data_IF_040263893534
#
_entry.id   IF_040263893534
#
_cell.length_a   1.000
_cell.length_b   1.000
_cell.length_c   1.000
_cell.angle_alpha   90.00
_cell.angle_beta   90.00
_cell.angle_gamma   90.00
#
_symmetry.space_group_name_H-M   'P 1'
#
loop_
_entity.id
_entity.type
_entity.pdbx_description
1 polymer ?
#
# COMPACT_ATOMS: atom_id res chain seq x y z
N UNK A 1 0.57 -3.72 -11.17
CA UNK A 1 0.34 -5.24 -11.35
C UNK A 1 -1.43 -5.48 -11.27
N UNK A 2 -2.41 -4.23 -10.87
CA UNK A 2 -3.74 -4.55 -10.85
C UNK A 2 -4.42 -4.27 -12.84
N UNK A 3 -3.44 -2.82 -13.05
CA UNK A 3 -3.54 -2.78 -14.46
C UNK A 3 -3.52 -3.67 -15.20
N UNK A 4 -2.47 -4.91 -15.68
CA UNK A 4 -1.86 -5.28 -16.27
C UNK A 4 -3.14 -6.73 -15.94
N UNK A 5 -3.51 -6.78 -14.78
CA UNK A 5 -4.85 -8.00 -14.70
C UNK A 5 -6.01 -7.10 -15.27
N UNK A 6 -6.20 -6.05 -14.86
CA UNK A 6 -7.20 -5.38 -15.64
C UNK A 6 -7.34 -5.25 -17.46
N UNK A 7 -6.44 -5.24 -18.39
CA UNK A 7 -5.48 -5.20 -19.03
C UNK A 7 -6.27 -6.77 -19.91
N UNK A 8 -5.69 -7.76 -19.19
CA UNK A 8 -5.93 -9.13 -19.31
C UNK A 8 -7.07 -9.58 -19.66
N UNK A 9 -7.91 -9.36 -18.53
CA UNK A 9 -9.42 -10.09 -18.36
C UNK A 9 -9.85 -9.03 -17.23
N UNK A 10 -11.12 -8.56 -17.30
CA UNK A 10 -11.83 -7.76 -16.16
C UNK A 10 -12.28 -8.41 -15.10
N UNK A 11 -12.47 -9.87 -14.95
CA UNK A 11 -12.68 -10.80 -13.81
C UNK A 11 -11.22 -11.06 -13.21
N UNK A 12 -10.15 -10.49 -13.38
CA UNK A 12 -8.84 -11.23 -13.11
C UNK A 12 -8.66 -11.18 -11.15
N UNK A 13 -8.87 -9.95 -11.30
CA UNK A 13 -8.54 -9.42 -9.94
C UNK A 13 -9.48 -10.08 -9.10
N UNK A 14 -10.41 -10.18 -9.33
CA UNK A 14 -11.89 -10.73 -8.40
C UNK A 14 -11.43 -11.90 -7.89
N UNK A 15 -10.43 -12.78 -8.95
CA UNK A 15 -10.25 -14.25 -8.39
C UNK A 15 -9.00 -14.39 -7.35
N UNK A 16 -8.47 -13.19 -7.21
CA UNK A 16 -7.56 -12.97 -6.27
C UNK A 16 -7.90 -12.58 -4.93
N UNK A 17 -8.71 -11.39 -5.17
CA UNK A 17 -9.59 -11.07 -3.83
C UNK A 17 -10.38 -11.87 -3.05
N UNK A 18 -11.20 -12.99 -4.16
CA UNK A 18 -11.98 -13.74 -3.49
C UNK A 18 -11.79 -14.95 -2.83
N UNK A 19 -10.39 -15.65 -3.75
CA UNK A 19 -9.72 -16.68 -3.32
C UNK A 19 -10.42 -17.96 -3.20
N UNK A 20 -11.42 -18.18 -4.38
CA UNK A 20 -12.58 -19.25 -4.45
C UNK A 20 -12.51 -20.07 -5.86
N UNK A 21 -11.26 -20.27 -5.97
CA UNK A 21 -11.07 -20.90 -7.28
C UNK A 21 -11.59 -22.76 -7.53
N UNK A 22 -11.14 -23.06 -6.31
CA UNK A 22 -11.43 -24.65 -5.99
C UNK A 22 -13.42 -24.80 -5.85
N UNK A 23 -13.71 -25.49 -6.15
CA UNK A 23 -14.94 -25.51 -5.54
C UNK A 23 -14.60 -26.74 -4.53
N UNK A 24 -15.41 -26.32 -3.24
CA UNK A 24 -15.32 -27.33 -2.42
C UNK A 24 -16.87 -27.80 -2.13
N UNK A 25 -17.52 -28.79 -1.56
CA UNK A 25 -18.25 -29.21 -1.32
C UNK A 25 -19.02 -29.24 0.56
N UNK A 26 -20.13 -29.31 0.95
CA UNK A 26 -20.63 -28.68 2.15
C UNK A 26 -19.94 -29.03 3.26
N UNK A 27 -18.42 -30.65 3.11
CA UNK A 27 -18.11 -31.20 4.02
C UNK A 27 -16.91 -30.84 3.79
N UNK A 28 -16.18 -29.86 2.89
CA UNK A 28 -14.80 -29.39 2.76
C UNK A 28 -13.97 -30.43 1.66
N UNK A 29 -14.24 -30.94 0.80
CA UNK A 29 -13.79 -31.71 -0.30
C UNK A 29 -13.68 -31.09 -1.11
N UNK A 30 -12.40 -31.10 -1.86
CA UNK A 30 -12.85 -30.78 -3.34
C UNK A 30 -13.61 -31.76 -4.26
N UNK A 31 -14.89 -30.82 -5.25
CA UNK A 31 -15.46 -31.18 -5.98
C UNK A 31 -15.06 -31.81 -7.40
N UNK A 32 -15.10 -33.02 -7.70
CA UNK A 32 -14.50 -33.48 -8.76
C UNK A 32 -14.40 -32.21 -9.98
N UNK A 33 -13.83 -32.17 -10.84
CA UNK A 33 -13.43 -31.40 -11.96
C UNK A 33 -14.81 -31.79 -13.15
N UNK A 34 -15.62 -32.75 -13.06
CA UNK A 34 -16.84 -32.99 -14.26
C UNK A 34 -17.63 -32.85 -13.66
N UNK A 35 -18.03 -32.66 -12.14
CA UNK A 35 -19.30 -31.67 -11.58
C UNK A 35 -19.31 -30.50 -11.60
N UNK A 36 -18.23 -29.62 -12.27
CA UNK A 36 -18.04 -28.14 -12.29
C UNK A 36 -18.98 -27.71 -12.98
N UNK A 37 -20.09 -26.79 -12.65
CA UNK A 37 -20.21 -25.29 -13.64
C UNK A 37 -19.57 -25.18 -14.70
N UNK A 38 -20.11 -24.30 -15.08
CA UNK A 38 -19.51 -23.61 -16.52
C UNK A 38 -18.53 -22.01 -15.50
N UNK A 39 -19.04 -21.78 -14.70
CA UNK A 39 -18.84 -20.47 -13.86
C UNK A 39 -17.75 -20.93 -13.31
N UNK A 40 -17.76 -21.91 -12.51
CA UNK A 40 -16.42 -22.57 -12.31
C UNK A 40 -15.23 -22.92 -12.52
N UNK A 41 -15.26 -23.90 -13.66
CA UNK A 41 -14.14 -23.78 -14.49
C UNK A 41 -13.75 -22.43 -15.00
N UNK A 42 -14.36 -21.70 -15.45
CA UNK A 42 -13.80 -20.44 -15.53
C UNK A 42 -12.99 -19.28 -14.56
N UNK A 43 -13.55 -19.52 -13.45
CA UNK A 43 -12.70 -18.83 -12.06
C UNK A 43 -11.41 -20.02 -12.28
N UNK A 44 -11.58 -21.42 -12.35
CA UNK A 44 -10.08 -22.02 -12.25
C UNK A 44 -9.70 -21.43 -13.54
N UNK A 45 -9.46 -21.38 -14.54
CA UNK A 45 -9.06 -20.97 -15.67
C UNK A 45 -8.31 -19.21 -15.81
N UNK A 46 -9.21 -18.65 -15.07
CA UNK A 46 -8.82 -17.28 -14.85
C UNK A 46 -7.63 -17.16 -13.55
N UNK A 47 -7.94 -18.24 -12.34
CA UNK A 47 -6.73 -18.54 -11.15
C UNK A 47 -5.45 -18.95 -12.27
N UNK A 48 -5.08 -19.91 -13.18
CA UNK A 48 -4.62 -20.81 -13.92
C UNK A 48 -3.80 -19.93 -14.53
N UNK A 49 -4.27 -18.87 -15.14
CA UNK A 49 -3.59 -17.33 -15.93
C UNK A 49 -2.98 -16.88 -15.22
N UNK A 50 -3.25 -16.18 -14.13
CA UNK A 50 -3.03 -15.46 -13.10
C UNK A 50 -1.76 -16.15 -12.23
N UNK A 51 -1.61 -17.15 -12.02
CA UNK A 51 -1.15 -18.11 -11.65
C UNK A 51 0.04 -17.89 -12.26
N UNK A 52 0.47 -17.88 -13.88
CA UNK A 52 1.72 -18.41 -14.80
C UNK A 52 1.86 -17.10 -14.42
N UNK A 53 1.41 -16.16 -14.65
CA UNK A 53 1.62 -14.73 -14.90
C UNK A 53 2.25 -14.14 -13.59
N UNK A 54 2.32 -14.47 -12.41
CA UNK A 54 2.96 -13.93 -11.55
C UNK A 54 4.06 -14.68 -11.69
N UNK A 55 4.26 -16.37 -11.95
CA UNK A 55 5.35 -17.30 -11.80
C UNK A 55 6.33 -16.55 -12.90
N UNK A 56 5.91 -15.99 -13.94
CA UNK A 56 6.37 -15.42 -14.96
C UNK A 56 7.82 -14.18 -14.67
N UNK A 57 7.22 -13.50 -13.67
CA UNK A 57 7.41 -12.18 -13.09
C UNK A 57 8.95 -12.77 -12.08
N UNK A 58 8.45 -13.42 -11.43
CA UNK A 58 9.23 -13.62 -10.11
C UNK A 58 10.91 -14.45 -10.69
N UNK A 59 11.70 -13.78 -9.48
CA UNK A 59 13.39 -14.66 -9.67
C UNK A 59 13.12 -16.05 -9.11
N UNK A 60 13.88 -16.39 -9.33
CA UNK A 60 14.12 -17.65 -8.31
C UNK A 60 14.33 -17.73 -7.18
N UNK A 61 14.35 -17.01 -6.19
CA UNK A 61 14.72 -16.84 -5.00
C UNK A 61 13.03 -16.51 -4.65
N UNK A 62 11.99 -15.70 -5.26
CA UNK A 62 11.02 -15.74 -5.04
C UNK A 62 9.54 -16.98 -5.35
N UNK A 63 10.36 -17.46 -6.53
CA UNK A 63 9.56 -18.70 -7.02
C UNK A 63 9.77 -20.15 -5.88
N UNK A 64 11.24 -20.00 -5.49
CA UNK A 64 11.39 -21.04 -4.68
C UNK A 64 10.42 -21.25 -3.05
N UNK A 65 9.87 -19.63 -2.55
CA UNK A 65 8.58 -19.21 -1.61
C UNK A 65 7.60 -19.94 -2.12
N UNK A 66 6.75 -19.51 -3.49
CA UNK A 66 5.28 -19.57 -3.84
C UNK A 66 5.28 -20.55 -4.81
N UNK A 67 5.57 -21.54 -5.26
CA UNK A 67 5.85 -22.17 -6.67
C UNK A 67 4.76 -23.25 -6.38
N UNK A 68 4.74 -23.87 -5.09
CA UNK A 68 4.00 -24.84 -4.42
C UNK A 68 2.68 -24.41 -4.01
N UNK A 69 2.27 -23.21 -4.12
CA UNK A 69 0.56 -22.83 -4.18
C UNK A 69 -0.10 -22.93 -5.35
N UNK A 70 -0.93 -23.36 -4.64
CA UNK A 70 -2.31 -23.53 -6.28
C UNK A 70 -2.61 -22.77 -6.55
N UNK A 71 -3.02 -21.76 -5.51
CA UNK A 71 -3.95 -19.84 -5.31
C UNK A 71 -3.37 -18.93 -5.63
N UNK A 72 -3.39 -18.71 -6.46
CA UNK A 72 -3.09 -16.98 -7.06
C UNK A 72 -3.07 -16.20 -6.02
N UNK A 73 -4.05 -16.46 -5.27
CA UNK A 73 -4.32 -15.64 -3.86
C UNK A 73 -3.24 -16.11 -2.90
N UNK A 74 -3.30 -17.05 -2.87
CA UNK A 74 -1.50 -17.09 -1.61
C UNK A 74 -0.61 -16.88 -2.45
N UNK A 75 -0.08 -17.26 -3.36
CA UNK A 75 0.28 -16.50 -3.66
C UNK A 75 0.94 -14.96 -3.83
N UNK A 76 -0.27 -14.60 -4.23
CA UNK A 76 0.15 -12.76 -4.40
C UNK A 76 -0.31 -12.25 -2.84
N UNK A 77 -1.11 -12.49 -1.69
CA UNK A 77 -1.02 -12.84 -0.48
C UNK A 77 0.75 -12.53 0.30
N UNK A 78 1.72 -13.72 -0.03
CA UNK A 78 2.65 -13.93 0.31
C UNK A 78 4.29 -13.25 -0.04
N UNK A 79 3.77 -12.89 -1.44
CA UNK A 79 4.69 -11.99 -2.38
C UNK A 79 4.55 -10.24 -1.54
N UNK A 80 3.35 -9.88 -1.71
CA UNK A 80 2.76 -8.68 -1.02
C UNK A 80 3.33 -8.54 0.87
N UNK A 81 3.39 -9.75 1.51
CA UNK A 81 3.77 -9.74 2.69
C UNK A 81 5.32 -9.58 2.81
N UNK A 82 5.67 -10.50 1.81
CA UNK A 82 7.30 -10.17 1.60
C UNK A 82 7.63 -8.48 1.14
N UNK A 83 7.06 -8.01 0.30
CA UNK A 83 7.89 -6.67 -0.38
C UNK A 83 6.44 -5.61 0.80
N UNK A 84 5.89 -5.37 0.64
CA UNK A 84 5.24 -4.20 0.92
C UNK A 84 5.09 -4.63 2.33
N UNK A 85 5.28 -5.75 3.16
CA UNK A 85 5.50 -6.01 4.68
C UNK A 85 4.19 -6.62 5.48
N UNK A 86 4.27 -7.23 6.55
CA UNK A 86 2.48 -7.68 6.82
C UNK A 86 1.61 -6.73 7.01
N UNK A 87 0.04 -6.49 7.33
CA UNK A 87 -0.03 -5.29 7.92
C UNK A 87 -0.07 -4.29 8.94
N UNK A 88 0.44 -5.66 9.91
CA UNK A 88 1.13 -5.03 10.74
C UNK A 88 1.90 -4.35 10.98
N UNK A 89 3.24 -4.56 10.84
CA UNK A 89 4.66 -3.58 10.24
C UNK A 89 4.14 -2.51 9.37
N UNK A 90 2.63 -2.88 8.50
CA UNK A 90 2.20 -1.18 8.25
C UNK A 90 1.94 -0.08 8.68
N UNK A 91 0.90 -0.72 9.65
CA UNK A 91 0.14 0.06 10.96
C UNK A 91 1.02 0.30 11.78
N UNK A 92 2.17 -0.43 12.11
CA UNK A 92 3.27 0.45 13.33
C UNK A 92 4.19 0.85 12.56
N UNK A 93 4.17 1.23 11.52
CA UNK A 93 4.94 2.49 10.35
C UNK A 93 4.23 3.43 10.24
N UNK A 94 3.11 3.15 9.88
CA UNK A 94 2.07 4.97 9.48
C UNK A 94 1.49 4.81 10.90
N UNK A 95 1.89 4.33 12.65
CA UNK A 95 1.61 4.73 13.82
C UNK A 95 3.00 5.83 14.41
N UNK A 96 4.21 5.18 14.09
CA UNK A 96 4.81 5.77 14.05
C UNK A 96 5.39 7.33 12.93
N UNK A 97 4.87 7.07 11.71
CA UNK A 97 5.19 8.17 10.92
C UNK A 97 4.15 9.57 11.40
N UNK A 98 3.11 8.99 12.10
CA UNK A 98 1.71 9.66 12.36
C UNK A 98 2.74 10.42 14.06
N UNK A 99 3.37 9.77 14.50
CA UNK A 99 3.94 10.50 15.84
C UNK A 99 4.83 11.38 15.64
N UNK A 100 6.11 11.14 14.17
CA UNK A 100 6.65 11.81 13.64
C UNK A 100 6.06 13.00 13.11
N UNK A 101 5.22 12.81 12.38
CA UNK A 101 4.17 14.44 11.98
C UNK A 101 3.97 15.05 12.89
N UNK A 102 3.25 14.40 13.79
CA UNK A 102 2.64 14.98 15.19
C UNK A 102 3.54 16.23 16.11
N UNK A 103 5.15 15.41 16.52
CA UNK A 103 5.96 16.05 17.22
C UNK A 103 6.77 16.70 15.86
N UNK A 104 6.68 17.13 14.74
CA UNK A 104 7.75 17.62 13.99
C UNK A 104 7.78 19.34 14.48
N UNK A 105 9.07 18.97 14.40
CA UNK A 105 9.58 20.92 14.45
C UNK A 105 10.77 21.11 13.50
N UNK A 106 11.38 22.20 13.58
CA UNK A 106 12.29 22.70 12.96
C UNK A 106 13.48 22.12 13.71
N UNK A 107 15.12 21.80 13.63
CA UNK A 107 15.48 22.17 14.71
C UNK A 107 17.11 23.11 14.37
N UNK A 108 17.50 23.40 15.36
CA UNK A 108 18.19 24.08 15.99
C UNK A 108 19.11 25.10 15.00
N UNK A 109 19.80 24.23 14.43
CA UNK A 109 20.83 24.64 13.37
C UNK A 109 20.28 23.86 11.98
N UNK A 110 19.25 23.91 11.55
CA UNK A 110 18.75 23.46 10.19
C UNK A 110 17.99 24.65 9.45
N UNK A 111 18.24 24.36 8.11
CA UNK A 111 17.90 25.58 7.11
C UNK A 111 16.18 25.08 7.08
N UNK A 112 15.79 26.49 6.52
CA UNK A 112 14.12 26.21 6.22
C UNK A 112 13.66 25.63 5.40
N UNK A 113 14.58 25.23 4.21
CA UNK A 113 14.62 23.95 2.87
C UNK A 113 14.62 22.93 3.66
N UNK A 114 15.57 22.75 4.33
CA UNK A 114 15.90 21.22 4.62
C UNK A 114 14.85 20.35 5.45
N UNK A 115 14.03 21.66 6.44
CA UNK A 115 13.06 21.40 7.38
C UNK A 115 12.00 21.17 6.71
N UNK A 116 11.50 21.98 5.22
CA UNK A 116 10.53 21.40 4.31
C UNK A 116 10.61 20.17 3.26
N UNK A 117 11.91 19.90 3.50
CA UNK A 117 12.09 18.58 2.58
C UNK A 117 11.77 17.49 3.71
N UNK A 118 12.26 16.92 5.18
CA UNK A 118 11.62 16.12 6.06
C UNK A 118 10.40 16.01 5.98
N UNK A 119 9.37 17.44 6.23
CA UNK A 119 8.28 17.66 6.09
C UNK A 119 7.47 16.57 4.81
N UNK A 120 8.26 16.91 4.07
CA UNK A 120 7.32 16.61 2.59
C UNK A 120 8.13 15.08 2.27
N UNK A 121 8.79 14.37 2.88
CA UNK A 121 8.73 13.18 3.05
C UNK A 121 7.67 12.44 4.37
N UNK A 122 7.56 13.22 5.62
CA UNK A 122 7.17 12.33 6.10
C UNK A 122 5.58 12.00 5.79
N UNK A 123 4.76 13.26 5.26
CA UNK A 123 3.94 13.40 4.12
C UNK A 123 3.41 12.84 3.11
N UNK A 124 4.96 12.13 1.94
CA UNK A 124 4.56 11.44 1.27
C UNK A 124 4.59 10.21 1.43
N UNK A 125 5.07 9.32 2.44
CA UNK A 125 4.71 8.25 3.37
C UNK A 125 4.07 8.00 3.83
N UNK A 126 3.45 8.91 4.73
CA UNK A 126 1.66 8.92 5.13
C UNK A 126 0.80 8.73 3.65
N UNK A 127 0.85 9.51 3.12
CA UNK A 127 0.01 9.22 1.60
C UNK A 127 0.00 8.19 0.85
N UNK A 128 1.34 7.57 0.93
CA UNK A 128 1.51 6.00 0.36
C UNK A 128 1.05 4.98 1.35
N UNK A 129 0.81 5.37 2.87
CA UNK A 129 0.11 4.24 3.94
C UNK A 129 -1.26 4.48 3.60
N UNK A 130 -1.68 5.60 2.52
CA UNK A 130 -3.47 5.44 2.81
C UNK A 130 -3.80 6.68 3.84
N UNK A 131 -2.94 7.62 4.36
CA UNK A 131 -3.32 8.22 5.51
C UNK A 131 -3.03 9.71 5.09
N UNK A 132 -3.96 10.30 4.70
CA UNK A 132 -4.24 12.10 4.05
C UNK A 132 -4.42 13.19 4.85
N UNK A 133 -3.75 14.08 4.99
CA UNK A 133 -4.45 14.93 6.00
C UNK A 133 -4.23 16.39 4.62
N UNK A 134 -5.64 17.46 4.78
CA UNK A 134 -5.58 18.18 4.23
C UNK A 134 -4.74 19.44 3.48
N UNK A 135 -4.30 19.76 3.01
CA UNK A 135 -3.19 21.43 2.33
C UNK A 135 -3.64 22.26 3.95
N UNK A 136 -4.19 22.79 4.55
CA UNK A 136 -4.43 23.77 5.99
C UNK A 136 -4.12 23.13 6.66
N UNK A 137 -4.20 21.78 7.14
CA UNK A 137 -3.38 20.38 8.84
C UNK A 137 -1.88 21.17 8.09
N UNK A 138 -1.80 20.73 6.86
CA UNK A 138 0.04 20.52 6.63
C UNK A 138 0.43 22.23 6.88
N UNK A 139 -0.21 23.31 6.33
CA UNK A 139 0.41 24.52 6.34
C UNK A 139 0.14 24.93 7.83
N UNK A 140 -0.56 25.23 8.60
CA UNK A 140 -0.99 25.25 10.33
C UNK A 140 0.33 23.72 11.00
N UNK A 141 0.42 22.79 10.52
CA UNK A 141 1.67 22.27 11.05
C UNK A 141 2.87 22.61 11.01
N UNK A 142 3.19 23.01 9.79
CA UNK A 142 4.34 23.40 8.98
C UNK A 142 4.46 24.94 10.05
N UNK A 143 3.66 25.86 10.17
CA UNK A 143 3.78 27.55 10.81
C UNK A 143 4.10 26.72 12.06
N UNK A 144 3.37 25.69 13.31
CA UNK A 144 3.75 25.71 14.49
C UNK A 144 5.11 24.71 14.69
N UNK A 145 5.77 24.66 13.76
CA UNK A 145 7.02 23.74 13.38
C UNK A 145 8.12 24.56 13.39
N UNK A 146 8.07 25.95 13.48
CA UNK A 146 8.99 26.88 13.03
C UNK A 146 9.17 27.45 14.25
N UNK A 147 10.90 28.16 14.17
CA UNK A 147 10.83 28.75 15.57
C UNK A 147 10.49 30.06 16.18
N UNK A 148 10.39 30.57 17.29
CA UNK A 148 9.18 31.77 17.42
C UNK A 148 9.73 32.89 16.60
N UNK A 149 11.48 32.86 16.68
CA UNK A 149 12.11 33.81 16.29
C UNK A 149 12.04 34.39 14.28
N UNK A 150 11.30 33.15 13.94
CA UNK A 150 10.42 33.17 12.55
C UNK A 150 9.22 33.36 12.37
N UNK A 151 8.69 32.86 13.25
CA UNK A 151 6.86 33.54 13.22
C UNK A 151 6.91 34.85 13.60
N UNK A 152 7.88 35.19 14.33
CA UNK A 152 7.71 36.63 14.66
C UNK A 152 8.03 37.91 13.03
N UNK A 153 9.09 37.54 12.45
CA UNK A 153 9.24 38.03 11.28
C UNK A 153 7.80 37.69 10.18
N UNK A 154 7.36 36.30 10.36
CA UNK A 154 6.38 36.49 8.96
C UNK A 154 4.77 37.09 9.64
N UNK A 155 4.31 37.71 11.19
CA UNK A 155 2.73 38.40 11.13
C UNK A 155 3.95 39.85 10.93
N UNK A 156 5.07 40.09 11.42
CA UNK A 156 5.69 41.25 11.27
C UNK A 156 5.90 41.78 9.46
N UNK A 157 5.15 41.12 8.96
CA UNK A 157 5.47 41.52 7.22
C UNK A 157 3.82 41.32 6.98
N UNK A 158 3.07 41.40 7.46
CA UNK A 158 1.37 41.55 7.33
C UNK A 158 0.80 42.84 7.79
N UNK A 159 1.85 43.45 8.92
CA UNK A 159 1.50 44.78 9.45
C UNK A 159 2.24 45.92 8.71
N UNK A 160 2.59 45.62 7.80
CA UNK A 160 3.47 46.47 7.20
C UNK A 160 2.87 47.12 5.88
N UNK A 161 1.67 46.63 5.45
CA UNK A 161 1.17 46.60 4.25
C UNK A 161 -0.71 47.57 4.29
N UNK A 162 -0.56 47.75 5.33
CA UNK A 162 -1.94 49.24 5.48
C UNK A 162 -1.00 50.72 5.87
#
# INVERSE_FOLDING_TARGET
MIAFFDACHIDMWDVIEQGNYIPLDQAGNEIPKAQWSEEKKQRFVLNSKEHNALMCGLSEEEYTKVHSFKSSKQMWDTLALTYEGSLEVKRNKLSLLARKYELFKMEESESIQTMFGRFQTIVNELSFLGRTYDNFDHIDKLLRSLPRKLMESCQGRQEVTY
#
